data_IF_558818057177
#
_entry.id   IF_558818057177
#
_cell.length_a   1.000
_cell.length_b   1.000
_cell.length_c   1.000
_cell.angle_alpha   90.00
_cell.angle_beta   90.00
_cell.angle_gamma   90.00
#
_symmetry.space_group_name_H-M   'P 1'
#
loop_
_entity.id
_entity.type
_entity.pdbx_description
1 polymer ?
#
# COMPACT_ATOMS: atom_id res chain seq x y z
N UNK A 1 1.22 1.01 -2.12
CA UNK A 1 2.09 0.76 -1.41
C UNK A 1 3.40 1.37 -1.95
N UNK A 2 4.35 2.32 -1.63
CA UNK A 2 5.80 2.44 -1.65
C UNK A 2 6.40 2.04 -0.28
N UNK A 3 7.76 1.83 -0.71
CA UNK A 3 8.45 1.28 0.60
C UNK A 3 10.05 2.66 0.46
N UNK A 4 10.04 2.66 1.88
CA UNK A 4 11.35 4.01 1.94
C UNK A 4 12.38 3.28 2.63
N UNK A 5 12.98 2.66 2.02
CA UNK A 5 14.55 2.25 2.71
C UNK A 5 14.68 2.84 3.40
N UNK A 6 15.17 3.91 3.22
CA UNK A 6 15.65 5.33 3.64
C UNK A 6 15.12 5.02 5.31
N UNK A 7 13.90 5.07 5.43
CA UNK A 7 13.32 5.64 6.62
C UNK A 7 12.99 3.91 7.58
N UNK A 8 13.64 3.27 7.14
CA UNK A 8 13.44 1.56 7.64
C UNK A 8 14.49 1.47 8.18
N UNK A 9 14.39 1.05 9.34
CA UNK A 9 15.41 0.81 10.37
C UNK A 9 15.64 -0.21 11.33
N UNK A 10 16.60 -0.85 11.85
CA UNK A 10 16.74 -2.19 13.05
C UNK A 10 16.89 -1.51 14.06
N UNK A 11 16.16 -1.62 15.03
CA UNK A 11 16.55 -1.15 16.55
C UNK A 11 16.50 -2.36 17.38
N UNK A 12 17.42 -2.61 17.89
CA UNK A 12 17.91 -4.17 18.27
C UNK A 12 17.77 -5.42 17.80
N UNK A 13 16.67 -5.87 18.08
CA UNK A 13 15.67 -7.11 17.29
C UNK A 13 14.64 -6.54 17.15
N UNK A 14 14.27 -5.44 16.58
CA UNK A 14 12.99 -5.06 16.05
C UNK A 14 13.53 -4.26 14.68
N UNK A 15 12.64 -4.55 13.76
CA UNK A 15 12.60 -3.95 12.72
C UNK A 15 12.01 -2.50 12.13
N UNK A 16 11.89 -1.84 12.42
CA UNK A 16 10.68 -0.40 11.85
C UNK A 16 10.92 -0.33 10.08
N UNK A 17 9.71 -0.72 9.53
CA UNK A 17 8.92 -0.77 8.04
C UNK A 17 8.85 0.55 7.57
N UNK A 18 9.00 1.24 7.10
CA UNK A 18 8.20 2.88 6.28
C UNK A 18 8.13 2.45 4.97
N UNK A 19 6.94 2.80 4.75
CA UNK A 19 5.99 3.05 3.64
C UNK A 19 4.93 3.98 3.53
N UNK A 20 5.45 4.83 1.88
CA UNK A 20 4.33 5.54 1.76
C UNK A 20 3.25 5.53 0.69
N UNK A 21 2.04 5.67 0.43
CA UNK A 21 1.11 5.92 -0.19
C UNK A 21 0.32 7.10 -0.31
N UNK A 22 0.02 7.51 -1.22
CA UNK A 22 -1.30 8.55 -1.48
C UNK A 22 -2.84 7.82 -1.03
N UNK A 23 -3.28 8.80 -0.38
CA UNK A 23 -4.68 8.17 0.43
C UNK A 23 -5.42 8.39 -0.69
N UNK A 24 -5.45 9.36 -1.77
CA UNK A 24 -6.33 9.89 -2.69
C UNK A 24 -6.68 8.87 -3.64
N UNK A 25 -5.75 8.84 -4.22
CA UNK A 25 -5.24 8.44 -5.45
C UNK A 25 -4.66 6.58 -5.55
N UNK A 26 -4.06 6.27 -4.52
CA UNK A 26 -3.75 5.01 -4.40
C UNK A 26 -5.16 4.18 -4.01
N UNK A 27 -6.07 4.31 -3.53
CA UNK A 27 -7.26 4.23 -2.75
C UNK A 27 -7.92 3.84 -4.07
N UNK A 28 -8.34 5.23 -4.20
CA UNK A 28 -9.15 5.58 -5.69
C UNK A 28 -9.35 4.51 -6.76
N UNK A 29 -7.73 4.21 -7.08
CA UNK A 29 -7.06 3.28 -8.13
C UNK A 29 -7.71 1.63 -7.73
N UNK A 30 -7.36 1.29 -6.33
CA UNK A 30 -7.65 -0.25 -6.37
C UNK A 30 -9.05 -0.26 -5.40
N UNK A 31 -10.09 1.02 -5.70
CA UNK A 31 -11.40 0.72 -5.30
C UNK A 31 -11.71 0.56 -7.02
N UNK A 32 -11.36 1.19 -8.12
CA UNK A 32 -11.71 0.77 -9.30
C UNK A 32 -11.68 -1.14 -9.64
N UNK A 33 -10.38 -1.15 -9.25
CA UNK A 33 -9.82 -2.45 -9.64
C UNK A 33 -10.95 -3.42 -8.89
N UNK A 34 -10.89 -2.85 -7.56
CA UNK A 34 -12.43 -4.69 -7.03
C UNK A 34 -13.64 -4.39 -7.75
N UNK A 35 -14.11 -2.80 -7.96
CA UNK A 35 -15.69 -2.79 -9.07
C UNK A 35 -15.34 -3.80 -9.88
N UNK A 36 -14.01 -3.82 -10.50
CA UNK A 36 -14.16 -4.84 -11.58
C UNK A 36 -14.01 -6.19 -11.67
N UNK A 37 -12.86 -6.24 -11.04
CA UNK A 37 -13.18 -7.78 -10.33
C UNK A 37 -14.37 -8.45 -9.90
N UNK A 38 -15.20 -7.62 -8.86
CA UNK A 38 -16.51 -8.31 -8.42
C UNK A 38 -17.50 -8.24 -9.65
N UNK A 39 -16.88 -7.18 -10.33
CA UNK A 39 -18.03 -7.07 -11.82
C UNK A 39 -18.07 -8.15 -12.93
N UNK A 40 -16.63 -8.79 -13.04
CA UNK A 40 -16.57 -9.66 -13.88
C UNK A 40 -17.26 -11.46 -13.00
N UNK A 41 -18.15 -11.20 -11.77
CA UNK A 41 -18.40 -12.67 -10.99
C UNK A 41 -19.86 -12.20 -11.14
N UNK A 42 -20.60 -11.44 -12.00
CA UNK A 42 -21.96 -11.34 -11.27
C UNK A 42 -22.69 -11.43 -13.46
#
# INVERSE_FOLDING_TARGET
CIFDAGLTKVIGNQVKVVGWYDNEWGYSNRLVDLVALVGQSL
#
